data_IF_899070123128
#
_entry.id   IF_899070123128
#
_cell.length_a   1.000
_cell.length_b   1.000
_cell.length_c   1.000
_cell.angle_alpha   90.00
_cell.angle_beta   90.00
_cell.angle_gamma   90.00
#
_symmetry.space_group_name_H-M   'P 1'
#
loop_
_entity.id
_entity.type
_entity.pdbx_description
1 polymer ?
#
# COMPACT_ATOMS: atom_id res chain seq x y z
N UNK A 1 10.40 0.78 -7.07
CA UNK A 1 9.60 -0.22 -7.82
C UNK A 1 9.25 0.02 -8.89
N UNK A 2 9.07 -0.63 -9.68
CA UNK A 2 8.59 -0.87 -11.30
C UNK A 2 6.89 -0.17 -11.04
N UNK A 3 6.12 0.07 -11.81
CA UNK A 3 4.52 0.27 -11.47
C UNK A 3 4.02 -1.01 -11.84
N UNK A 4 4.57 -2.01 -13.18
CA UNK A 4 3.93 -3.31 -13.24
C UNK A 4 4.15 -4.49 -12.76
N UNK A 5 5.61 -4.47 -11.84
CA UNK A 5 6.25 -5.05 -10.38
C UNK A 5 4.94 -4.76 -9.35
N UNK A 6 4.95 -3.61 -9.29
CA UNK A 6 3.96 -3.65 -8.15
C UNK A 6 2.86 -3.74 -8.02
N UNK A 7 1.85 -3.12 -9.32
CA UNK A 7 0.73 -4.38 -9.84
C UNK A 7 0.69 -5.46 -9.63
N UNK A 8 1.60 -6.44 -10.52
CA UNK A 8 1.86 -7.95 -9.66
C UNK A 8 1.82 -8.31 -8.50
N UNK A 9 2.56 -7.19 -7.97
CA UNK A 9 2.92 -7.88 -6.09
C UNK A 9 1.66 -7.64 -6.30
N UNK A 10 0.38 -6.94 -6.24
CA UNK A 10 -0.89 -6.38 -5.21
C UNK A 10 -1.63 -7.60 -5.50
N UNK A 11 -1.69 -8.28 -6.78
CA UNK A 11 -2.54 -9.46 -7.40
C UNK A 11 -2.33 -10.43 -6.65
N UNK A 12 -0.88 -10.80 -6.93
CA UNK A 12 -0.48 -11.91 -6.29
C UNK A 12 -0.92 -11.99 -4.61
N UNK A 13 -0.89 -10.74 -4.09
CA UNK A 13 -1.20 -10.32 -2.51
C UNK A 13 -3.03 -10.75 -2.16
N UNK A 14 -3.23 -10.19 -3.19
CA UNK A 14 -4.96 -10.56 -2.93
C UNK A 14 -5.61 -12.03 -3.35
N UNK A 15 -4.57 -13.34 -4.31
CA UNK A 15 -4.81 -13.98 -4.81
C UNK A 15 -3.70 -15.29 -3.42
N UNK A 16 -3.58 -15.03 -2.60
CA UNK A 16 -2.68 -15.60 -1.58
C UNK A 16 -3.96 -15.52 0.10
N UNK A 17 -4.21 -13.95 0.16
CA UNK A 17 -5.03 -13.65 0.76
C UNK A 17 -6.23 -14.82 1.18
N UNK A 18 -6.67 -14.68 2.35
CA UNK A 18 -8.05 -16.01 2.53
C UNK A 18 -9.54 -15.20 2.36
N UNK A 19 -9.37 -14.00 2.64
CA UNK A 19 -10.26 -12.73 2.54
C UNK A 19 -11.61 -12.98 2.91
N UNK A 20 -12.44 -11.71 3.44
CA UNK A 20 -12.61 -11.02 2.52
C UNK A 20 -11.82 -9.70 2.94
N UNK A 21 -11.07 -10.10 3.92
CA UNK A 21 -10.62 -8.64 4.74
C UNK A 21 -8.99 -9.04 4.36
N UNK A 22 -8.33 -8.14 3.64
CA UNK A 22 -6.63 -7.90 3.30
C UNK A 22 -6.54 -7.02 3.78
N UNK A 23 -4.88 -6.94 4.33
CA UNK A 23 -4.32 -5.75 5.21
C UNK A 23 -2.76 -6.11 3.92
N UNK A 24 -2.41 -4.76 3.94
CA UNK A 24 -1.21 -4.36 3.46
C UNK A 24 0.08 -3.91 4.54
N UNK A 25 1.08 -4.12 4.38
CA UNK A 25 2.09 -3.50 5.98
C UNK A 25 2.96 -3.08 5.17
N UNK A 26 3.15 -2.23 4.86
CA UNK A 26 4.35 -1.50 4.46
C UNK A 26 5.27 -1.33 5.48
N UNK A 27 6.70 -1.83 4.98
CA UNK A 27 7.28 -2.03 6.32
C UNK A 27 9.10 -2.29 5.64
N UNK A 28 10.25 -2.61 6.42
CA UNK A 28 11.31 -2.45 5.79
C UNK A 28 12.00 -1.18 5.40
N UNK A 29 13.33 -1.57 5.50
CA UNK A 29 14.35 0.04 6.06
C UNK A 29 13.78 1.36 6.64
N UNK A 30 13.17 2.57 6.21
CA UNK A 30 12.60 3.14 6.27
C UNK A 30 11.37 3.75 4.96
N UNK A 31 9.90 3.33 5.20
CA UNK A 31 9.10 3.33 4.37
C UNK A 31 9.22 4.62 3.77
N UNK A 32 9.32 5.63 4.46
CA UNK A 32 8.71 7.30 4.11
C UNK A 32 9.74 7.46 3.42
N UNK A 33 10.67 6.98 3.01
CA UNK A 33 12.07 7.36 2.17
C UNK A 33 11.44 6.85 0.77
N UNK A 34 10.30 6.43 0.09
CA UNK A 34 9.46 6.12 -0.41
C UNK A 34 8.21 7.48 -0.93
N UNK A 35 7.91 7.83 -2.04
CA UNK A 35 7.72 9.60 -1.91
C UNK A 35 6.42 9.08 -1.32
N UNK A 36 4.89 10.21 -1.14
CA UNK A 36 4.11 9.72 -0.80
C UNK A 36 3.21 9.80 -2.37
N UNK A 37 3.57 10.08 -3.10
CA UNK A 37 3.05 9.27 -4.68
C UNK A 37 3.17 8.32 -5.01
N UNK A 38 4.27 7.17 -4.65
CA UNK A 38 4.57 5.94 -4.28
C UNK A 38 3.16 5.26 -3.54
N UNK A 39 2.70 5.45 -2.58
CA UNK A 39 1.55 5.36 -1.70
C UNK A 39 0.06 5.32 -2.24
N UNK A 40 0.19 6.81 -2.65
CA UNK A 40 -0.62 6.90 -3.47
C UNK A 40 -1.03 6.15 -4.59
N UNK A 41 -0.13 5.56 -5.16
CA UNK A 41 -0.26 4.99 -6.56
C UNK A 41 -0.56 3.40 -6.11
N UNK A 42 -0.28 2.63 -5.36
CA UNK A 42 -0.15 1.48 -4.69
C UNK A 42 -1.85 1.22 -4.22
N UNK A 43 -1.92 2.38 -3.43
CA UNK A 43 -3.64 2.17 -3.10
C UNK A 43 -4.54 2.63 -4.20
N UNK A 44 -4.04 2.83 -5.55
CA UNK A 44 -4.81 3.37 -6.75
C UNK A 44 -5.05 2.07 -7.36
N UNK A 45 -3.81 1.58 -7.46
CA UNK A 45 -3.88 0.13 -7.97
C UNK A 45 -4.56 -0.85 -7.09
N UNK A 46 -4.08 -1.04 -5.74
CA UNK A 46 -5.18 -2.18 -4.88
C UNK A 46 -6.55 -1.84 -4.67
N UNK A 47 -7.33 -0.38 -4.69
CA UNK A 47 -8.68 -0.21 -4.96
C UNK A 47 -9.08 -0.86 -6.45
N UNK A 48 -8.43 -1.12 -7.58
CA UNK A 48 -8.61 -1.33 -8.57
C UNK A 48 -8.58 -3.08 -9.00
N UNK A 49 -7.67 -3.30 -8.48
CA UNK A 49 -7.03 -4.90 -8.60
C UNK A 49 -8.15 -5.44 -7.19
N UNK A 50 -8.95 -5.04 -6.01
CA UNK A 50 -9.47 -5.41 -4.96
C UNK A 50 -10.46 -6.23 -5.54
N UNK A 51 -10.87 -7.22 -4.98
CA UNK A 51 -12.21 -8.14 -5.34
C UNK A 51 -13.50 -7.34 -4.36
N UNK A 52 -14.37 -8.09 -5.79
CA UNK A 52 -15.94 -7.03 -5.11
C UNK A 52 -16.38 -8.00 -3.55
N UNK A 53 -16.55 -6.86 -3.12
CA UNK A 53 -16.81 -7.26 -1.54
C UNK A 53 -15.77 -7.45 -0.27
N UNK A 54 -14.75 -7.12 -1.04
CA UNK A 54 -13.02 -7.22 -0.05
C UNK A 54 -13.35 -5.52 0.65
N UNK A 55 -12.52 -6.04 1.73
CA UNK A 55 -12.13 -4.75 2.67
C UNK A 55 -10.67 -4.75 2.53
N UNK A 56 -9.84 -3.55 2.61
CA UNK A 56 -8.39 -3.16 2.13
C UNK A 56 -7.93 -2.51 3.84
N UNK A 57 -7.02 -2.45 4.22
CA UNK A 57 -6.47 -2.17 5.10
C UNK A 57 -5.01 -1.40 4.99
N UNK A 58 -4.17 -0.40 4.94
CA UNK A 58 -2.92 -0.60 5.16
C UNK A 58 -2.48 -0.12 6.34
N UNK A 59 -1.68 -0.47 6.60
CA UNK A 59 -0.47 -0.22 7.37
C UNK A 59 0.59 0.79 7.47
N UNK A 60 1.41 1.44 7.61
CA UNK A 60 2.98 1.69 7.43
C UNK A 60 3.38 1.98 8.49
N UNK A 61 4.87 1.12 8.84
CA UNK A 61 5.78 0.96 10.12
C UNK A 61 6.92 2.08 9.60
N UNK A 62 7.21 3.41 10.36
CA UNK A 62 7.92 4.87 10.33
C UNK A 62 8.64 4.89 11.74
N UNK A 63 9.80 5.32 11.23
CA UNK A 63 10.35 5.82 12.58
C UNK A 63 9.87 7.57 12.54
N UNK A 64 8.87 8.00 11.44
CA UNK A 64 8.62 9.11 11.62
C UNK A 64 9.61 10.19 11.43
N UNK A 65 10.84 10.27 11.18
CA UNK A 65 11.89 11.51 10.77
C UNK A 65 11.15 12.16 9.25
N UNK A 66 10.29 11.74 8.74
CA UNK A 66 10.36 12.09 7.52
C UNK A 66 8.61 12.63 6.97
N UNK A 67 8.03 12.37 8.58
CA UNK A 67 6.20 12.85 8.27
C UNK A 67 6.89 14.49 8.05
N UNK A 68 5.66 14.71 7.17
CA UNK A 68 5.74 16.21 7.14
C UNK A 68 3.82 16.43 6.78
N UNK A 69 3.83 17.92 6.66
CA UNK A 69 2.29 18.09 6.65
C UNK A 69 1.46 17.48 5.58
N UNK A 70 1.99 16.90 4.50
CA UNK A 70 1.63 16.44 3.02
C UNK A 70 1.64 14.70 3.48
N UNK A 71 2.14 14.37 4.26
CA UNK A 71 1.35 13.22 5.24
C UNK A 71 0.21 13.09 6.07
N UNK A 72 -0.21 14.35 6.79
CA UNK A 72 -0.90 14.68 7.46
C UNK A 72 -2.31 15.14 7.22
N UNK A 73 -2.37 15.38 5.77
CA UNK A 73 -3.28 16.34 5.38
C UNK A 73 -4.41 15.00 4.66
N UNK A 74 -5.75 15.31 4.99
CA UNK A 74 -6.71 14.58 4.68
C UNK A 74 -7.64 14.85 3.44
#
# INVERSE_FOLDING_TARGET
MPEDLLEEYIVQHFEAAPGPDVDFCWHGGEPTTLSLAFFQKAVELQCKQKPAGWRLRNGIQTNGVLLNDEWGSA
#
